data_IF_834250385306
#
_entry.id   IF_834250385306
#
_cell.length_a   1.000
_cell.length_b   1.000
_cell.length_c   1.000
_cell.angle_alpha   90.00
_cell.angle_beta   90.00
_cell.angle_gamma   90.00
#
_symmetry.space_group_name_H-M   'P 1'
#
loop_
_entity.id
_entity.type
_entity.pdbx_description
1 polymer ?
#
# COMPACT_ATOMS: atom_id res chain seq x y z
N UNK A 1 2.46 -8.55 -5.84
CA UNK A 1 2.34 -7.54 -6.43
C UNK A 1 3.84 -6.68 -7.09
N UNK A 2 4.66 -6.68 -5.88
CA UNK A 2 6.07 -6.07 -5.99
C UNK A 2 6.98 -7.08 -6.54
N UNK A 3 6.77 -8.21 -6.40
CA UNK A 3 7.75 -8.93 -7.27
C UNK A 3 7.57 -8.51 -8.66
N UNK A 4 6.23 -8.92 -9.21
CA UNK A 4 5.72 -8.94 -10.80
C UNK A 4 6.73 -7.21 -11.13
N UNK A 5 6.67 -6.27 -10.47
CA UNK A 5 7.22 -4.78 -10.47
C UNK A 5 8.38 -5.38 -10.80
N UNK A 6 9.12 -5.66 -9.63
CA UNK A 6 10.85 -6.08 -10.17
C UNK A 6 10.82 -6.91 -11.41
N UNK A 7 10.34 -8.01 -11.37
CA UNK A 7 10.50 -9.08 -12.61
C UNK A 7 10.48 -7.46 -14.40
N UNK A 8 9.27 -7.16 -13.85
CA UNK A 8 9.21 -6.16 -14.88
C UNK A 8 9.77 -5.13 -15.17
N UNK A 9 10.59 -5.00 -14.41
CA UNK A 9 11.99 -3.56 -14.19
C UNK A 9 11.09 -2.34 -14.77
N UNK A 10 10.29 -2.20 -13.59
CA UNK A 10 9.18 -0.89 -13.48
C UNK A 10 9.83 -0.37 -12.27
N UNK A 11 10.70 -1.30 -11.27
CA UNK A 11 11.29 -0.34 -10.15
C UNK A 11 12.82 -0.14 -10.40
N UNK A 12 13.31 1.30 -9.63
CA UNK A 12 14.44 1.52 -9.74
C UNK A 12 15.58 0.07 -9.49
N UNK A 13 16.21 0.06 -9.79
CA UNK A 13 17.88 -1.08 -9.88
C UNK A 13 18.52 -1.51 -8.56
N UNK A 14 18.16 -0.18 -7.91
CA UNK A 14 18.58 -0.47 -6.11
C UNK A 14 17.83 -0.45 -5.35
N UNK A 15 16.62 -1.34 -6.00
CA UNK A 15 15.51 -0.98 -4.81
C UNK A 15 15.61 -2.31 -3.60
N UNK A 16 15.39 -1.99 -2.13
CA UNK A 16 15.40 -2.91 -1.20
C UNK A 16 14.32 -3.62 -1.07
N UNK A 17 13.95 -4.28 -0.78
CA UNK A 17 12.46 -4.65 0.24
C UNK A 17 12.54 -4.75 1.97
N UNK A 18 11.97 -4.30 2.52
CA UNK A 18 11.98 -4.92 4.32
C UNK A 18 10.58 -4.95 4.63
N UNK A 19 11.00 -6.31 5.14
CA UNK A 19 9.61 -6.85 5.95
C UNK A 19 9.83 -6.68 7.54
N UNK A 20 8.64 -6.08 8.05
CA UNK A 20 8.62 -5.86 9.29
C UNK A 20 7.00 -6.54 9.67
N UNK A 21 7.49 -7.41 10.99
CA UNK A 21 5.97 -8.16 11.81
C UNK A 21 6.47 -8.30 13.29
N UNK A 22 5.77 -8.44 13.83
CA UNK A 22 5.77 -9.44 15.23
C UNK A 22 6.38 -10.57 15.08
N UNK A 23 5.93 -11.35 14.43
CA UNK A 23 6.11 -13.15 14.25
C UNK A 23 8.03 -12.97 13.64
N UNK A 24 8.65 -13.79 14.73
CA UNK A 24 10.11 -14.18 14.72
C UNK A 24 9.73 -14.78 13.34
N UNK A 25 10.38 -14.63 12.07
CA UNK A 25 10.44 -15.70 11.02
C UNK A 25 11.82 -14.91 9.74
N UNK A 26 12.15 -15.82 9.06
CA UNK A 26 12.99 -15.39 8.11
C UNK A 26 12.60 -15.09 7.12
N UNK A 27 13.55 -14.41 6.03
CA UNK A 27 13.28 -14.60 4.51
C UNK A 27 12.95 -15.30 3.62
N UNK A 28 13.58 -16.82 3.97
CA UNK A 28 13.41 -18.17 3.58
C UNK A 28 12.07 -18.95 3.99
N UNK A 29 11.43 -18.53 5.00
CA UNK A 29 10.00 -18.68 5.60
C UNK A 29 9.38 -17.59 4.96
N UNK A 30 9.35 -16.51 4.65
CA UNK A 30 8.59 -15.78 3.94
C UNK A 30 8.31 -16.04 2.53
N UNK A 31 9.53 -16.31 1.76
CA UNK A 31 9.22 -16.67 0.40
C UNK A 31 8.92 -18.28 0.06
N UNK A 32 8.86 -19.40 1.24
CA UNK A 32 8.04 -20.31 1.06
C UNK A 32 6.35 -20.25 0.95
N UNK A 33 6.05 -19.48 2.08
CA UNK A 33 4.38 -18.94 2.25
C UNK A 33 4.46 -17.73 1.04
N UNK A 34 4.95 -17.30 0.65
CA UNK A 34 4.92 -16.55 -0.91
C UNK A 34 4.58 -17.16 -1.90
N UNK A 35 5.70 -18.45 -2.35
CA UNK A 35 5.66 -19.39 -3.34
C UNK A 35 4.45 -19.36 -4.29
N UNK A 36 3.08 -20.20 -3.37
CA UNK A 36 1.86 -20.33 -4.09
C UNK A 36 1.39 -19.23 -4.98
N UNK A 37 1.79 -18.13 -4.86
CA UNK A 37 0.86 -16.61 -5.17
C UNK A 37 1.71 -15.96 -6.04
N UNK A 38 3.33 -16.34 -5.80
CA UNK A 38 3.90 -16.17 -7.29
C UNK A 38 3.99 -17.02 -8.51
N UNK A 39 3.43 -16.40 -9.55
CA UNK A 39 3.76 -17.32 -10.69
C UNK A 39 4.72 -16.92 -11.49
N UNK A 40 5.68 -17.64 -11.49
CA UNK A 40 7.16 -17.16 -12.20
C UNK A 40 7.09 -18.22 -13.57
N UNK A 41 7.64 -16.84 -14.99
CA UNK A 41 7.67 -17.77 -15.92
C UNK A 41 8.89 -18.50 -16.21
N UNK A 42 9.39 -19.43 -17.49
CA UNK A 42 10.26 -20.07 -17.73
C UNK A 42 11.19 -18.98 -18.24
N UNK A 43 12.66 -18.71 -17.64
CA UNK A 43 13.63 -18.21 -18.13
C UNK A 43 13.83 -16.42 -16.61
N UNK A 44 12.89 -16.82 -15.78
CA UNK A 44 12.63 -15.77 -14.36
C UNK A 44 13.18 -15.84 -13.49
N UNK A 45 13.88 -17.50 -13.00
CA UNK A 45 14.00 -18.04 -12.47
C UNK A 45 15.53 -17.49 -11.05
N UNK A 46 16.32 -16.91 -12.01
CA UNK A 46 17.64 -16.10 -11.95
C UNK A 46 17.17 -14.85 -11.05
N UNK A 47 16.08 -14.19 -11.62
CA UNK A 47 15.60 -12.55 -11.08
C UNK A 47 15.03 -12.83 -9.97
N UNK A 48 14.43 -14.61 -9.85
CA UNK A 48 13.87 -14.67 -8.54
C UNK A 48 14.47 -14.76 -7.27
N UNK A 49 15.54 -15.25 -7.87
CA UNK A 49 16.86 -15.50 -6.75
C UNK A 49 16.92 -14.21 -6.55
N UNK A 50 17.64 -13.31 -7.40
CA UNK A 50 18.03 -11.52 -7.17
C UNK A 50 16.97 -10.92 -6.47
N UNK A 51 15.74 -10.76 -6.58
CA UNK A 51 14.50 -10.52 -5.82
C UNK A 51 14.73 -10.84 -4.41
N UNK A 52 14.82 -12.24 -3.91
CA UNK A 52 15.31 -12.02 -2.80
C UNK A 52 16.03 -12.06 -2.14
N UNK A 53 17.34 -12.12 -2.73
CA UNK A 53 18.91 -11.51 -2.01
C UNK A 53 18.13 -9.80 -1.87
N UNK A 54 17.49 -9.30 -2.79
CA UNK A 54 16.99 -7.89 -2.46
C UNK A 54 15.95 -8.00 -0.99
N UNK A 55 15.40 -8.92 -0.19
CA UNK A 55 14.73 -9.03 0.78
C UNK A 55 15.39 -9.26 2.32
N UNK A 56 15.04 -8.08 2.88
CA UNK A 56 15.32 -8.61 4.54
C UNK A 56 14.43 -8.46 5.01
N UNK A 57 14.42 -8.78 6.46
CA UNK A 57 13.22 -9.06 7.13
C UNK A 57 13.68 -8.57 8.73
N UNK A 58 12.85 -7.90 9.41
CA UNK A 58 13.16 -7.62 10.95
C UNK A 58 11.71 -7.77 11.37
N UNK A 59 11.73 -8.61 13.04
CA UNK A 59 10.54 -8.57 13.64
C UNK A 59 10.91 -7.44 14.78
N UNK A 60 9.65 -7.60 15.08
CA UNK A 60 9.83 -5.75 16.24
C UNK A 60 8.28 -5.52 16.37
N UNK A 61 7.71 -5.00 17.24
CA UNK A 61 6.52 -4.23 17.61
C UNK A 61 6.09 -2.87 17.43
N UNK A 62 4.91 -2.74 17.13
CA UNK A 62 4.30 -1.28 16.48
C UNK A 62 4.47 -0.70 17.02
N UNK A 63 4.32 -0.74 18.42
CA UNK A 63 4.21 -0.04 19.72
C UNK A 63 5.52 1.25 20.33
N UNK A 64 6.60 0.32 20.16
CA UNK A 64 7.51 0.79 20.82
C UNK A 64 8.75 1.15 19.68
N UNK A 65 9.17 2.43 20.14
CA UNK A 65 10.20 3.32 19.57
C UNK A 65 11.60 2.48 19.01
N UNK A 66 11.83 1.79 19.98
CA UNK A 66 13.39 0.91 19.96
C UNK A 66 13.53 0.09 18.91
N UNK A 67 12.43 -0.71 18.43
CA UNK A 67 12.08 -1.37 17.22
C UNK A 67 12.18 -0.72 15.83
N UNK A 68 11.78 0.42 15.71
CA UNK A 68 11.68 0.99 14.88
C UNK A 68 13.03 1.74 14.75
N UNK A 69 13.84 2.13 15.64
CA UNK A 69 15.51 2.67 15.21
C UNK A 69 15.77 1.80 14.79
N UNK A 70 15.95 0.54 15.43
CA UNK A 70 16.83 -1.01 15.02
C UNK A 70 16.11 -1.08 13.06
N UNK A 71 14.80 -1.32 13.14
CA UNK A 71 14.09 -0.99 11.51
C UNK A 71 15.17 0.15 10.80
N UNK A 72 15.04 1.57 11.05
CA UNK A 72 15.78 2.14 10.49
C UNK A 72 17.62 2.39 10.39
N UNK A 73 18.01 1.26 11.36
CA UNK A 73 19.62 0.83 11.50
C UNK A 73 19.50 -0.32 9.95
N UNK A 74 18.42 -1.19 10.26
CA UNK A 74 18.50 -1.95 9.09
C UNK A 74 18.36 -1.57 7.57
N UNK A 75 17.20 -0.34 7.31
CA UNK A 75 17.51 0.13 6.17
C UNK A 75 18.55 1.22 5.91
N UNK A 76 19.01 1.83 6.46
CA UNK A 76 20.52 2.75 6.62
C UNK A 76 21.73 1.90 6.06
N UNK A 77 21.53 0.79 6.58
CA UNK A 77 22.79 -0.54 5.84
C UNK A 77 22.72 -0.11 4.77
N UNK A 78 21.56 -0.06 3.81
CA UNK A 78 21.30 -0.47 2.42
C UNK A 78 20.93 1.01 1.37
N UNK A 79 20.95 2.43 2.38
CA UNK A 79 21.44 3.46 1.84
C UNK A 79 22.37 4.40 1.38
N UNK A 80 23.21 3.22 0.59
CA UNK A 80 24.57 4.12 0.05
C UNK A 80 24.92 4.92 -0.83
N UNK A 81 23.59 5.25 -1.40
CA UNK A 81 23.52 6.25 -2.34
C UNK A 81 23.61 7.88 -1.65
N UNK A 82 23.37 8.99 -2.83
CA UNK A 82 23.06 10.38 -2.67
C UNK A 82 21.89 10.75 -2.10
N UNK A 83 20.74 9.69 -2.50
CA UNK A 83 19.34 10.19 -2.49
C UNK A 83 19.15 8.45 -2.23
N UNK A 84 18.05 8.53 -0.96
CA UNK A 84 17.53 7.04 -0.43
C UNK A 84 16.03 7.89 0.43
N UNK A 85 15.26 6.96 -1.05
CA UNK A 85 13.64 7.61 -1.03
C UNK A 85 13.20 6.30 0.06
N UNK A 86 12.29 6.58 0.83
CA UNK A 86 11.41 5.12 1.34
C UNK A 86 10.30 4.88 1.46
N UNK A 87 9.29 4.07 1.37
CA UNK A 87 8.35 4.03 1.35
C UNK A 87 7.96 2.85 1.95
N UNK A 88 7.02 3.27 3.08
CA UNK A 88 6.35 2.17 4.37
C UNK A 88 4.54 1.97 3.63
N UNK A 89 4.40 0.53 3.53
CA UNK A 89 3.45 0.25 3.11
C UNK A 89 2.47 -0.78 4.36
N UNK A 90 1.88 0.38 5.02
CA UNK A 90 1.04 -0.30 5.60
C UNK A 90 0.06 -1.77 5.86
N UNK A 91 0.46 -2.37 5.74
CA UNK A 91 -0.39 -3.79 5.67
C UNK A 91 -0.42 -4.42 6.87
N UNK A 92 -1.02 -3.57 7.70
CA UNK A 92 -1.91 -3.66 9.39
C UNK A 92 -2.83 -3.30 9.70
N UNK A 93 -3.55 -4.36 10.43
CA UNK A 93 -4.89 -3.12 11.23
C UNK A 93 -4.65 -1.95 12.01
N UNK A 94 -6.19 -1.13 11.60
CA UNK A 94 -6.17 0.18 11.68
C UNK A 94 -5.91 0.74 13.70
N UNK A 95 -5.80 -0.50 13.93
CA UNK A 95 -5.68 -0.76 15.60
C UNK A 95 -4.55 0.42 16.11
N UNK A 96 -3.28 -0.22 15.11
CA UNK A 96 -1.75 -0.17 14.98
C UNK A 96 -1.57 1.19 14.13
N UNK A 97 -2.29 1.38 13.46
CA UNK A 97 -2.42 2.80 12.58
C UNK A 97 -1.29 3.95 13.30
N UNK A 98 -2.11 4.62 13.85
CA UNK A 98 -1.58 5.20 15.08
C UNK A 98 0.02 5.31 15.71
N UNK A 99 0.14 4.42 16.46
CA UNK A 99 1.65 3.94 16.79
C UNK A 99 2.28 3.93 15.52
N UNK A 100 2.13 3.32 14.52
CA UNK A 100 3.59 2.96 13.72
C UNK A 100 3.62 4.42 12.69
N UNK A 101 2.52 4.76 12.80
CA UNK A 101 2.60 6.22 11.56
C UNK A 101 3.87 7.33 12.99
N UNK A 102 3.29 7.35 13.71
CA UNK A 102 4.64 8.35 15.05
C UNK A 102 5.57 7.62 15.41
N UNK A 103 5.79 6.36 14.90
CA UNK A 103 7.16 5.74 15.35
C UNK A 103 7.85 6.11 13.77
N UNK A 104 7.30 5.76 12.59
CA UNK A 104 7.63 5.94 11.19
C UNK A 104 8.47 7.45 12.01
N UNK A 105 7.49 8.43 11.57
CA UNK A 105 8.05 9.79 12.04
C UNK A 105 8.83 9.94 12.85
N UNK A 106 9.38 9.86 14.05
CA UNK A 106 10.32 9.65 14.73
C UNK A 106 11.35 9.36 14.32
N UNK A 107 11.67 7.94 13.83
CA UNK A 107 12.75 7.07 14.19
C UNK A 107 12.96 6.37 12.47
N UNK A 108 12.14 6.63 11.51
CA UNK A 108 12.48 6.35 9.48
C UNK A 108 12.09 6.92 8.98
N UNK A 109 11.92 8.24 9.28
CA UNK A 109 11.86 9.24 7.59
C UNK A 109 13.76 8.76 7.58
N UNK A 110 13.71 9.62 6.24
CA UNK A 110 14.66 9.33 5.06
C UNK A 110 15.24 11.01 5.25
N UNK A 111 16.63 11.00 5.46
CA UNK A 111 17.10 12.16 5.33
C UNK A 111 17.91 12.99 4.39
N UNK A 112 17.86 12.11 3.53
CA UNK A 112 18.60 12.28 1.62
C UNK A 112 17.59 11.94 0.80
N UNK A 113 16.21 11.66 1.21
CA UNK A 113 15.39 11.72 -0.08
C UNK A 113 13.36 11.77 0.27
N UNK A 114 12.71 11.19 -0.34
CA UNK A 114 11.23 11.62 0.44
C UNK A 114 11.04 10.39 1.35
N UNK A 115 10.29 10.54 1.98
CA UNK A 115 9.32 9.52 2.50
C UNK A 115 8.21 9.30 2.15
N UNK A 116 7.48 8.52 1.95
CA UNK A 116 5.99 7.96 2.16
C UNK A 116 5.28 6.64 2.58
N UNK A 117 3.80 6.96 2.89
CA UNK A 117 3.41 6.01 3.90
C UNK A 117 2.31 5.61 2.78
N UNK A 118 1.66 4.49 2.98
CA UNK A 118 1.01 3.85 1.98
C UNK A 118 -0.25 3.30 2.78
N UNK A 119 -1.61 3.92 3.33
CA UNK A 119 -2.38 3.30 4.09
C UNK A 119 -3.28 2.67 3.44
N UNK A 120 -4.06 1.88 3.49
CA UNK A 120 -5.26 0.80 3.50
C UNK A 120 -6.45 1.22 4.21
N UNK A 121 -7.12 1.18 3.31
CA UNK A 121 -8.83 1.34 4.29
C UNK A 121 -8.82 0.06 6.01
N UNK A 122 -9.35 0.19 6.34
CA UNK A 122 -10.80 1.61 6.76
C UNK A 122 -9.92 2.55 6.92
N UNK A 123 -10.41 3.84 6.62
CA UNK A 123 -10.01 5.25 7.08
C UNK A 123 -10.91 5.70 7.90
N UNK A 124 -11.54 4.77 9.02
CA UNK A 124 -12.20 5.55 9.83
C UNK A 124 -13.95 4.43 9.72
N UNK A 125 -14.73 4.75 10.73
CA UNK A 125 -15.81 4.10 10.12
C UNK A 125 -17.24 5.26 10.14
N UNK A 126 -17.14 6.24 10.24
CA UNK A 126 -17.83 7.17 9.94
C UNK A 126 -16.94 8.92 10.05
N UNK A 127 -17.63 10.13 9.77
CA UNK A 127 -17.06 11.32 9.53
C UNK A 127 -16.20 11.61 10.43
N UNK A 128 -16.28 11.28 11.66
CA UNK A 128 -15.81 12.33 12.98
C UNK A 128 -14.41 10.84 13.35
N UNK A 129 -14.73 9.26 12.96
CA UNK A 129 -13.08 9.12 13.27
C UNK A 129 -12.57 8.67 11.75
N UNK A 130 -12.87 9.65 10.86
CA UNK A 130 -12.20 9.44 9.63
C UNK A 130 -11.28 11.01 9.54
N UNK A 131 -11.90 11.75 10.29
CA UNK A 131 -11.45 13.25 10.72
C UNK A 131 -10.02 13.28 11.36
N UNK A 132 -10.36 12.18 12.66
CA UNK A 132 -9.49 11.96 13.57
C UNK A 132 -8.07 11.49 13.39
N UNK A 133 -8.57 10.51 12.27
CA UNK A 133 -7.34 9.93 11.66
C UNK A 133 -6.61 10.76 9.96
N UNK A 134 -7.52 11.62 9.80
CA UNK A 134 -6.81 12.63 8.65
C UNK A 134 -5.75 13.68 9.46
N UNK A 135 -6.78 14.06 10.77
CA UNK A 135 -5.87 14.81 11.55
C UNK A 135 -4.52 14.52 12.15
N UNK A 136 -4.63 12.95 12.87
CA UNK A 136 -3.56 12.44 12.97
C UNK A 136 -2.58 12.44 11.55
N UNK A 137 -2.89 12.03 10.89
CA UNK A 137 -1.64 11.51 9.52
C UNK A 137 -1.05 13.07 9.06
N UNK A 138 -2.17 13.96 9.09
CA UNK A 138 -1.76 15.36 9.13
C UNK A 138 -0.62 16.27 10.07
N UNK A 139 -0.73 15.60 11.38
CA UNK A 139 0.08 16.20 11.73
C UNK A 139 1.61 15.53 11.68
N UNK A 140 1.74 14.42 11.21
CA UNK A 140 3.11 13.47 11.00
C UNK A 140 3.71 14.05 9.93
N UNK A 141 2.96 13.56 8.65
CA UNK A 141 3.15 13.66 7.13
C UNK A 141 2.67 14.97 6.44
N UNK A 142 2.89 15.20 5.38
CA UNK A 142 2.59 16.18 4.29
C UNK A 142 1.47 15.34 3.41
N UNK A 143 0.95 16.03 3.21
CA UNK A 143 -0.34 15.38 2.10
C UNK A 143 0.41 14.23 0.86
N UNK A 144 1.66 15.07 0.00
CA UNK A 144 2.34 14.34 -1.10
C UNK A 144 2.70 13.23 -0.61
N UNK A 145 2.84 13.03 1.03
CA UNK A 145 3.85 11.94 1.19
C UNK A 145 2.41 10.35 1.84
N UNK A 146 1.00 11.14 1.50
CA UNK A 146 0.16 10.26 2.26
C UNK A 146 -0.09 9.59 0.72
N UNK A 147 -0.49 8.14 0.97
CA UNK A 147 -1.12 7.32 -0.33
C UNK A 147 -2.07 6.59 0.44
N UNK A 148 -3.75 6.63 0.66
CA UNK A 148 -4.55 6.16 0.95
C UNK A 148 -4.80 5.61 0.15
N UNK A 149 -5.28 4.23 0.16
CA UNK A 149 -4.96 3.20 -0.93
C UNK A 149 -6.59 3.14 -1.14
N UNK A 150 -7.55 3.25 -2.12
CA UNK A 150 -8.85 2.49 -3.23
C UNK A 150 -8.46 1.60 -4.56
N UNK A 151 -8.02 0.55 -4.44
CA UNK A 151 -7.59 -0.26 -5.27
C UNK A 151 -8.33 -0.05 -6.78
N UNK A 152 -10.11 -0.07 -6.53
CA UNK A 152 -10.63 0.71 -7.45
C UNK A 152 -9.91 1.71 -8.62
N UNK A 153 -9.34 2.44 -7.75
CA UNK A 153 -8.55 3.62 -8.55
C UNK A 153 -7.72 3.27 -9.08
N UNK A 154 -7.23 1.84 -9.07
CA UNK A 154 -5.96 1.13 -9.72
C UNK A 154 -6.58 0.11 -10.92
N UNK A 155 -7.87 -0.17 -11.35
CA UNK A 155 -8.77 -1.04 -11.88
C UNK A 155 -8.39 -0.36 -13.55
N UNK A 156 -7.92 -0.80 -14.91
CA UNK A 156 -7.38 0.34 -16.00
C UNK A 156 -9.18 0.46 -16.07
N UNK A 157 -10.02 -0.38 -16.23
CA UNK A 157 -11.68 0.72 -16.72
C UNK A 157 -11.92 1.93 -15.87
N UNK A 158 -11.66 1.71 -15.05
CA UNK A 158 -11.47 2.89 -13.65
C UNK A 158 -10.92 4.26 -14.26
N UNK A 159 -9.24 3.91 -14.32
CA UNK A 159 -8.69 5.02 -15.09
C UNK A 159 -9.08 5.31 -15.95
N UNK A 160 -9.81 4.69 -16.87
CA UNK A 160 -9.90 5.07 -18.60
C UNK A 160 -11.31 5.82 -18.63
N UNK A 161 -11.96 6.01 -17.67
CA UNK A 161 -12.88 6.74 -17.31
C UNK A 161 -12.68 8.32 -17.85
N UNK A 162 -11.81 8.66 -17.47
CA UNK A 162 -11.06 10.49 -17.94
C UNK A 162 -10.46 10.33 -19.27
N UNK A 163 -10.43 9.53 -19.86
CA UNK A 163 -9.44 9.47 -20.91
C UNK A 163 -11.22 9.72 -22.07
N UNK A 164 -12.03 8.86 -21.60
CA UNK A 164 -13.33 8.42 -22.04
C UNK A 164 -14.15 9.90 -22.60
N UNK A 165 -14.19 10.40 -21.02
CA UNK A 165 -14.90 11.53 -20.88
C UNK A 165 -14.11 12.63 -21.52
N UNK A 166 -12.92 12.54 -21.29
CA UNK A 166 -12.11 14.47 -21.83
C UNK A 166 -11.54 14.03 -23.09
N UNK A 167 -11.05 13.20 -23.86
CA UNK A 167 -9.97 12.98 -24.59
C UNK A 167 -11.09 12.95 -26.19
N UNK A 168 -12.55 12.88 -25.58
CA UNK A 168 -13.04 12.39 -27.12
C UNK A 168 -14.71 13.42 -26.86
N UNK A 169 -14.33 14.48 -28.32
CA UNK A 169 -15.38 15.54 -28.75
C UNK A 169 -16.64 14.99 -29.10
N UNK A 170 -17.20 13.86 -29.23
CA UNK A 170 -18.48 13.71 -28.71
C UNK A 170 -19.19 13.15 -27.53
N UNK A 171 -18.11 12.80 -26.34
CA UNK A 171 -19.16 12.49 -25.62
C UNK A 171 -19.20 13.94 -24.76
N UNK A 172 -17.50 14.87 -24.89
CA UNK A 172 -18.12 15.95 -24.19
C UNK A 172 -19.05 17.13 -23.81
N UNK A 173 -19.95 16.74 -24.90
CA UNK A 173 -20.96 18.23 -25.05
C UNK A 173 -21.72 17.05 -24.79
N UNK A 174 -22.30 16.04 -24.37
CA UNK A 174 -23.34 15.27 -24.04
C UNK A 174 -22.89 14.67 -22.32
N UNK A 175 -22.07 15.04 -21.65
CA UNK A 175 -21.63 14.55 -20.27
C UNK A 175 -22.24 16.02 -19.44
N UNK A 176 -23.67 15.98 -19.50
CA UNK A 176 -24.49 16.91 -19.17
C UNK A 176 -25.72 17.10 -18.24
N UNK A 177 -26.48 17.41 -17.50
CA UNK A 177 -27.85 17.54 -16.89
C UNK A 177 -28.87 17.40 -17.98
N UNK A 178 -28.57 18.06 -19.27
CA UNK A 178 -29.09 18.18 -20.38
C UNK A 178 -29.71 16.72 -21.44
N UNK A 179 -28.35 16.03 -21.29
CA UNK A 179 -28.57 15.39 -22.35
C UNK A 179 -28.42 14.01 -21.56
N UNK A 180 -27.80 13.57 -20.06
CA UNK A 180 -27.90 12.66 -19.11
C UNK A 180 -29.11 12.24 -18.21
N UNK A 181 -29.81 11.33 -18.65
CA UNK A 181 -30.96 11.07 -17.44
C UNK A 181 -30.69 10.39 -16.28
N UNK A 182 -29.83 9.69 -16.09
CA UNK A 182 -29.26 9.29 -15.00
C UNK A 182 -27.84 8.52 -14.72
N UNK A 183 -27.59 8.07 -14.10
CA UNK A 183 -26.14 7.23 -13.73
C UNK A 183 -26.08 6.34 -12.87
N UNK A 184 -25.98 5.10 -13.34
CA UNK A 184 -26.23 3.91 -12.25
C UNK A 184 -24.61 3.54 -12.20
N UNK A 185 -23.88 3.25 -10.73
CA UNK A 185 -23.54 2.45 -10.63
C UNK A 185 -23.50 1.26 -9.83
N UNK A 186 -23.42 0.03 -10.35
CA UNK A 186 -23.78 -1.48 -9.86
C UNK A 186 -22.32 -2.27 -9.13
N UNK A 187 -22.41 -2.73 -7.92
CA UNK A 187 -21.26 -3.47 -7.47
C UNK A 187 -22.04 -4.72 -7.19
N UNK A 188 -21.58 -5.94 -8.13
CA UNK A 188 -22.40 -7.64 -7.86
C UNK A 188 -21.25 -8.35 -7.29
N UNK A 189 -21.28 -9.17 -6.06
CA UNK A 189 -20.70 -10.13 -6.34
C UNK A 189 -21.87 -11.48 -5.80
N UNK A 190 -20.55 -12.08 -6.79
CA UNK A 190 -21.80 -13.94 -6.68
C UNK A 190 -21.67 -14.93 -5.22
N UNK A 191 -21.02 -14.27 -4.67
CA UNK A 191 -20.76 -14.73 -3.12
C UNK A 191 -21.27 -14.12 -2.21
N UNK A 192 -21.18 -14.62 -1.29
CA UNK A 192 -21.86 -14.77 0.13
C UNK A 192 -20.47 -14.17 0.78
N UNK A 193 -20.52 -13.70 2.29
CA UNK A 193 -19.38 -13.80 3.28
C UNK A 193 -18.35 -14.45 3.82
N UNK A 194 -18.28 -15.63 3.07
CA UNK A 194 -17.22 -16.35 3.03
C UNK A 194 -16.35 -16.96 4.75
N UNK A 195 -17.26 -16.74 5.34
CA UNK A 195 -16.61 -17.14 6.83
C UNK A 195 -15.96 -16.07 7.11
N UNK A 196 -15.83 -14.53 6.58
CA UNK A 196 -15.51 -13.42 7.26
C UNK A 196 -17.05 -12.27 7.76
N UNK A 197 -18.36 -13.23 8.15
CA UNK A 197 -19.30 -12.64 8.56
C UNK A 197 -19.03 -11.67 9.94
N UNK A 198 -18.14 -11.92 10.92
CA UNK A 198 -17.45 -10.91 11.87
C UNK A 198 -16.98 -9.74 11.71
N UNK A 199 -16.13 -9.72 10.53
CA UNK A 199 -15.87 -8.11 9.85
C UNK A 199 -16.60 -7.43 9.40
N UNK A 200 -17.54 -8.35 8.09
CA UNK A 200 -18.41 -7.81 7.38
C UNK A 200 -19.66 -6.92 8.18
N UNK A 201 -20.04 -7.62 9.53
CA UNK A 201 -20.93 -6.81 10.34
C UNK A 201 -20.91 -5.55 11.02
N UNK A 202 -19.27 -5.41 11.31
CA UNK A 202 -19.01 -4.33 11.84
C UNK A 202 -19.48 -2.83 10.87
N UNK A 203 -18.96 -3.13 9.41
CA UNK A 203 -18.77 -2.20 8.97
C UNK A 203 -20.19 -2.16 7.67
N UNK A 204 -20.69 -3.40 7.16
CA UNK A 204 -21.73 -3.52 5.89
C UNK A 204 -21.37 -3.26 4.86
N UNK A 205 -22.22 -3.27 3.84
CA UNK A 205 -21.84 -3.13 2.56
C UNK A 205 -21.32 -1.59 2.21
N UNK A 206 -22.10 -0.42 2.91
CA UNK A 206 -22.35 1.13 2.50
C UNK A 206 -20.50 1.54 2.93
N UNK A 207 -19.73 0.84 3.83
CA UNK A 207 -18.66 1.33 4.10
C UNK A 207 -17.15 0.36 3.40
#
# INVERSE_FOLDING_TARGET
TIWYLYRDNVLPKNTKFVGYARTQQSVADIREKCSKYIKVRPGDEDRLEEFWQANDYLAGTYDKRIDFEKLNQLIGKNEKGLIANRIFYLAVPPTVFEDVTVNIKNACVSFKGYTRVIIEKPFGRDNVSSDKLSNHLATLFKEEQIYRIDHYLGKEMVQNLMTIRFANSIFCPSWNRANVASVLISFKEPFGTEGRGGYFDDFGIVR
#
